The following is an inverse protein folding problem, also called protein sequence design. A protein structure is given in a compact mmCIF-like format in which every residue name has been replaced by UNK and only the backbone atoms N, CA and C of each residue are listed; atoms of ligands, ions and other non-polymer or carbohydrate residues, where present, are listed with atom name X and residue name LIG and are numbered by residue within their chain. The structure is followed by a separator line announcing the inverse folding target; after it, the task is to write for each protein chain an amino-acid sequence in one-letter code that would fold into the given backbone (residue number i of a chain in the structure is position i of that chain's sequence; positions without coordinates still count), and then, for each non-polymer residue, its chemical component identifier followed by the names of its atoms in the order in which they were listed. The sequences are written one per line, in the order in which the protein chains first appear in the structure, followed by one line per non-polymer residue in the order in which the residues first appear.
data_IF_785983782887
#
_entry.id   IF_785983782887
#
_cell.length_a   1.000
_cell.length_b   1.000
_cell.length_c   1.000
_cell.angle_alpha   90.00
_cell.angle_beta   90.00
_cell.angle_gamma   90.00
#
_symmetry.space_group_name_H-M   'P 1'
#
loop_
_entity.id
_entity.type
_entity.pdbx_description
1 polymer ?
#
# COMPACT_ATOMS: atom_id res chain seq x y z
N UNK A 1 -12.43 -2.91 -9.29
CA UNK A 1 -11.06 -3.30 -8.66
C UNK A 1 -10.18 -2.22 -7.51
N UNK A 2 -9.53 -3.40 -6.88
CA UNK A 2 -8.74 -2.90 -5.89
C UNK A 2 -7.22 -2.93 -6.51
N UNK A 3 -6.38 -1.90 -6.67
CA UNK A 3 -4.98 -1.45 -6.97
C UNK A 3 -3.84 -1.96 -5.62
N UNK A 4 -2.93 -2.72 -5.61
CA UNK A 4 -2.64 -3.08 -4.45
C UNK A 4 -0.94 -3.62 -4.44
N UNK A 5 -0.30 -2.88 -3.62
CA UNK A 5 1.14 -3.52 -2.97
C UNK A 5 1.47 -4.43 -1.66
N UNK A 6 2.12 -5.38 -1.87
CA UNK A 6 1.50 -5.85 -0.33
C UNK A 6 3.17 -5.55 0.43
N UNK A 7 4.02 -4.74 -0.36
CA UNK A 7 5.53 -4.45 0.65
C UNK A 7 6.00 -5.91 1.18
N UNK A 8 6.28 -5.21 2.55
CA UNK A 8 6.94 -6.13 3.44
C UNK A 8 5.97 -7.27 3.53
N UNK A 9 4.87 -7.67 3.55
CA UNK A 9 4.01 -8.19 3.61
C UNK A 9 3.88 -9.54 2.22
N UNK A 10 4.10 -8.89 1.08
CA UNK A 10 4.79 -9.98 -0.09
C UNK A 10 5.63 -11.00 0.04
N UNK A 11 5.09 -12.52 -0.72
CA UNK A 11 5.97 -13.21 -0.89
C UNK A 11 5.63 -14.19 0.53
N UNK A 12 4.33 -14.64 0.47
CA UNK A 12 3.83 -15.15 1.47
C UNK A 12 2.93 -16.43 1.20
N UNK A 13 3.11 -16.85 2.17
CA UNK A 13 1.83 -18.42 1.62
C UNK A 13 0.55 -18.34 1.01
N UNK A 14 -0.42 -18.85 0.60
CA UNK A 14 -1.23 -18.53 0.49
C UNK A 14 -2.07 -19.44 1.89
N UNK A 15 -3.23 -18.94 2.00
CA UNK A 15 -4.20 -19.05 3.53
C UNK A 15 -3.50 -20.73 3.76
N UNK A 16 -3.97 -21.67 2.58
CA UNK A 16 -4.20 -22.58 2.42
C UNK A 16 -3.19 -24.06 3.02
N UNK A 17 -1.77 -23.25 2.59
CA UNK A 17 -0.66 -24.15 2.88
C UNK A 17 0.13 -23.26 3.90
N UNK A 18 -0.08 -22.41 4.54
CA UNK A 18 -0.07 -22.31 6.04
C UNK A 18 0.32 -20.81 6.43
N UNK A 19 0.63 -20.13 7.26
CA UNK A 19 1.40 -18.83 7.59
C UNK A 19 2.60 -18.23 7.63
N UNK A 20 3.13 -17.59 6.71
CA UNK A 20 4.66 -16.58 7.05
C UNK A 20 4.81 -16.52 5.43
N UNK A 21 6.47 -16.35 5.30
CA UNK A 21 7.25 -15.86 4.21
C UNK A 21 7.41 -17.13 3.30
N UNK A 22 7.46 -17.01 2.23
CA UNK A 22 7.90 -17.79 1.07
C UNK A 22 9.12 -18.16 1.11
N UNK A 23 10.37 -18.51 1.26
CA UNK A 23 11.66 -18.44 1.02
C UNK A 23 11.92 -18.53 -0.62
N UNK A 24 12.77 -17.69 -0.96
CA UNK A 24 13.46 -17.43 -2.03
C UNK A 24 13.45 -18.88 -3.15
N UNK A 25 14.10 -19.58 -2.31
CA UNK A 25 14.67 -21.03 -2.75
C UNK A 25 13.13 -22.15 -3.07
N UNK A 26 12.06 -21.59 -2.70
CA UNK A 26 10.92 -22.51 -3.04
C UNK A 26 9.65 -21.30 -3.44
N UNK A 27 10.36 -20.40 -4.45
CA UNK A 27 9.52 -19.52 -5.55
C UNK A 27 9.00 -18.20 -4.57
N UNK A 28 9.67 -17.58 -3.75
CA UNK A 28 9.63 -16.67 -3.31
C UNK A 28 10.38 -15.47 -3.80
N UNK A 29 10.59 -14.11 -3.37
CA UNK A 29 11.09 -13.00 -4.20
C UNK A 29 11.43 -12.11 -2.88
N UNK A 30 12.19 -11.14 -2.86
CA UNK A 30 12.97 -10.34 -2.24
C UNK A 30 11.34 -9.06 -2.17
N UNK A 31 11.20 -9.09 -0.96
CA UNK A 31 10.14 -7.79 -0.84
C UNK A 31 10.56 -6.51 -0.74
N UNK A 32 10.16 -5.63 -1.12
CA UNK A 32 10.30 -4.01 -0.48
C UNK A 32 9.46 -3.23 0.29
N UNK A 33 9.75 -2.37 0.68
CA UNK A 33 9.68 -1.28 1.90
C UNK A 33 9.93 0.06 1.74
N UNK A 34 9.13 0.84 2.83
CA UNK A 34 10.21 2.08 3.19
C UNK A 34 11.22 2.06 3.89
N UNK A 35 11.63 0.82 4.72
CA UNK A 35 12.57 0.56 5.82
C UNK A 35 12.60 -0.22 5.99
N UNK A 36 13.95 -0.92 6.17
CA UNK A 36 14.48 -2.68 6.46
C UNK A 36 14.21 -3.02 7.67
N UNK A 37 12.52 -3.29 7.91
CA UNK A 37 12.41 -3.46 8.82
C UNK A 37 11.46 -5.00 8.80
N UNK A 38 11.46 -6.24 9.16
CA UNK A 38 10.28 -7.04 8.76
C UNK A 38 9.42 -6.82 9.56
N UNK A 39 7.91 -7.39 8.92
CA UNK A 39 6.75 -7.60 9.30
C UNK A 39 6.74 -8.23 11.04
N UNK A 40 7.02 -9.20 11.13
CA UNK A 40 7.23 -9.90 12.43
C UNK A 40 8.34 -10.93 12.23
N UNK A 41 9.40 -11.54 13.41
CA UNK A 41 9.66 -12.34 13.58
C UNK A 41 10.23 -13.30 12.38
N UNK A 42 10.92 -13.77 12.38
CA UNK A 42 10.89 -14.93 11.15
C UNK A 42 10.22 -14.46 10.09
N UNK A 43 10.25 -13.27 9.93
CA UNK A 43 9.69 -12.68 8.21
C UNK A 43 10.93 -12.11 7.48
N UNK A 44 11.02 -12.28 5.99
CA UNK A 44 11.21 -11.44 5.31
C UNK A 44 12.28 -9.68 5.62
N UNK A 45 13.36 -9.80 6.30
CA UNK A 45 14.08 -8.21 5.96
C UNK A 45 13.50 -7.73 4.41
N UNK A 46 12.53 -6.35 4.39
CA UNK A 46 12.51 -5.93 3.55
C UNK A 46 13.63 -5.25 2.73
N UNK A 47 13.91 -5.44 1.65
CA UNK A 47 14.71 -4.05 0.79
C UNK A 47 13.76 -2.53 0.81
N UNK A 48 14.40 -2.10 1.61
CA UNK A 48 14.21 -0.48 1.61
C UNK A 48 14.22 0.14 -0.17
N UNK A 49 12.84 0.64 -0.14
CA UNK A 49 13.19 1.06 -1.28
C UNK A 49 13.57 3.10 -1.55
N UNK A 50 14.53 2.92 -2.30
CA UNK A 50 15.36 4.45 -2.80
C UNK A 50 14.52 5.25 -3.45
N UNK A 51 14.80 6.55 -4.35
CA UNK A 51 13.60 7.30 -4.85
C UNK A 51 13.30 6.42 -6.14
N UNK A 52 14.24 5.70 -7.22
CA UNK A 52 13.59 4.80 -8.37
C UNK A 52 13.13 4.17 -7.86
N UNK A 53 13.04 3.12 -6.38
CA UNK A 53 12.05 2.23 -6.64
C UNK A 53 10.73 3.25 -6.07
N UNK A 54 10.68 3.96 -5.64
CA UNK A 54 9.04 4.92 -4.98
C UNK A 54 8.86 5.11 -6.36
N UNK A 55 9.41 5.79 -7.40
CA UNK A 55 8.62 6.35 -8.58
C UNK A 55 8.54 5.81 -9.53
N UNK A 56 9.16 3.92 -9.38
CA UNK A 56 8.39 2.67 -10.14
C UNK A 56 7.22 2.70 -9.67
N UNK A 57 7.05 2.09 -8.33
CA UNK A 57 5.84 2.02 -7.48
C UNK A 57 4.52 2.72 -8.10
N UNK A 58 4.80 4.43 -7.81
CA UNK A 58 4.08 5.53 -8.48
C UNK A 58 4.17 4.92 -10.46
N UNK A 59 4.79 5.01 -11.27
CA UNK A 59 4.77 3.99 -12.40
C UNK A 59 3.42 3.30 -12.54
N UNK A 60 3.62 2.14 -11.64
CA UNK A 60 3.07 1.01 -12.01
C UNK A 60 1.70 0.55 -11.31
N UNK A 61 1.53 1.63 -10.23
CA UNK A 61 0.00 1.91 -9.91
C UNK A 61 -0.85 3.04 -10.86
N UNK A 62 -0.09 3.69 -11.34
CA UNK A 62 -0.61 4.37 -13.33
C UNK A 62 -1.02 3.09 -14.25
N UNK A 63 0.10 2.84 -14.35
CA UNK A 63 -0.10 1.45 -15.48
C UNK A 63 -1.13 0.37 -15.19
N UNK A 64 -1.47 0.11 -13.50
CA UNK A 64 -2.25 -0.63 -13.24
C UNK A 64 -3.95 0.01 -13.30
N UNK A 65 -3.75 1.43 -12.94
CA UNK A 65 -5.40 2.04 -13.14
C UNK A 65 -5.41 2.03 -14.83
N UNK A 66 -4.29 2.42 -15.54
CA UNK A 66 -4.84 2.01 -17.11
C UNK A 66 -4.81 1.36 -17.28
N UNK A 67 -5.19 -0.22 -17.17
CA UNK A 67 -5.24 -1.12 -17.21
C UNK A 67 -6.39 -1.94 -16.86
N UNK A 68 -6.75 -1.20 -15.62
CA UNK A 68 -8.36 -1.74 -15.03
C UNK A 68 -9.25 -1.07 -16.12
N UNK A 69 -9.01 0.36 -16.78
CA UNK A 69 -9.79 1.13 -17.47
C UNK A 69 -10.07 0.61 -19.08
N UNK A 70 -9.05 -0.04 -19.09
CA UNK A 70 -8.54 -1.11 -20.74
C UNK A 70 -10.03 -2.11 -20.47
N UNK A 71 -9.65 -2.75 -19.33
CA UNK A 71 -10.34 -3.69 -19.14
C UNK A 71 -11.42 -3.31 -18.98
N UNK A 72 -12.05 -2.59 -18.53
CA UNK A 72 -13.47 -1.32 -18.75
C UNK A 72 -14.20 -2.14 -16.95
N UNK A 73 -13.31 -1.33 -16.24
CA UNK A 73 -13.33 -1.17 -15.00
C UNK A 73 -14.39 0.13 -14.86
N UNK A 74 -15.40 0.19 -14.13
CA UNK A 74 -16.08 1.43 -13.78
C UNK A 74 -15.39 2.41 -12.26
N UNK A 75 -14.86 1.33 -11.80
CA UNK A 75 -14.35 1.43 -10.04
C UNK A 75 -12.98 1.12 -10.05
N UNK A 76 -12.21 1.87 -9.16
CA UNK A 76 -11.09 1.21 -8.29
C UNK A 76 -10.69 1.84 -7.14
N UNK A 77 -10.25 1.08 -6.56
CA UNK A 77 -9.80 1.86 -5.15
C UNK A 77 -7.91 1.67 -5.03
N UNK A 78 -7.69 2.44 -4.23
CA UNK A 78 -6.10 2.18 -3.84
C UNK A 78 -6.35 1.31 -2.70
N UNK A 79 -5.14 0.38 -2.63
CA UNK A 79 -4.89 -0.37 -1.58
C UNK A 79 -4.02 0.39 -0.37
N UNK A 80 -4.43 1.35 0.76
CA UNK A 80 -3.71 2.04 1.58
C UNK A 80 -4.33 1.34 3.02
N UNK A 81 -4.30 -0.16 2.98
CA UNK A 81 -4.34 -0.03 4.50
C UNK A 81 -3.92 -1.65 4.84
N UNK A 82 -4.50 -2.65 5.82
CA UNK A 82 -4.11 -3.99 5.74
C UNK A 82 -2.57 -4.13 6.53
N UNK A 83 -1.67 -2.91 6.29
CA UNK A 83 -0.16 -3.18 6.73
C UNK A 83 0.37 -3.30 5.44
N UNK A 84 -0.12 -3.01 4.14
CA UNK A 84 0.23 -3.06 2.92
C UNK A 84 1.59 -1.79 2.43
N UNK A 85 1.91 -1.77 1.49
CA UNK A 85 3.07 -1.06 1.30
C UNK A 85 2.99 0.77 1.20
N UNK A 86 1.77 1.08 0.84
CA UNK A 86 0.98 2.57 1.28
C UNK A 86 0.55 2.35 2.60
N UNK A 87 0.15 1.79 3.11
CA UNK A 87 0.19 1.64 4.76
C UNK A 87 1.61 2.02 5.41
N UNK A 88 2.25 0.84 4.69
CA UNK A 88 4.16 1.11 5.63
C UNK A 88 4.63 2.37 5.70
N UNK A 89 4.03 3.21 4.69
CA UNK A 89 4.66 4.67 4.49
C UNK A 89 4.12 5.31 5.38
N UNK A 90 2.59 5.25 5.57
CA UNK A 90 1.84 6.09 6.57
C UNK A 90 2.31 5.93 7.86
N UNK A 91 2.65 4.48 8.24
CA UNK A 91 2.26 4.38 9.85
C UNK A 91 4.40 4.15 9.93
N UNK A 92 4.69 5.10 11.24
CA UNK A 92 6.24 5.39 11.76
C UNK A 92 6.15 3.99 12.53
N UNK A 93 5.59 3.00 12.59
CA UNK A 93 6.08 1.72 13.36
C UNK A 93 7.25 0.78 12.10
N UNK A 94 6.42 1.07 10.58
CA UNK A 94 7.29 0.28 9.47
C UNK A 94 7.80 1.48 8.93
N UNK A 95 7.69 2.77 9.09
CA UNK A 95 8.49 3.46 7.68
C UNK A 95 9.01 4.66 8.74
N UNK A 96 10.27 4.21 8.78
CA UNK A 96 11.91 4.76 9.80
C UNK A 96 12.89 6.03 8.82
N UNK A 97 12.43 5.71 7.84
CA UNK A 97 12.94 7.02 7.12
C UNK A 97 13.54 8.33 7.17
N UNK A 98 14.56 8.95 7.12
CA UNK A 98 14.65 10.37 7.43
C UNK A 98 14.68 11.26 6.15
N UNK A 99 13.99 10.94 5.07
CA UNK A 99 14.10 11.68 4.12
C UNK A 99 13.07 11.88 3.36
N UNK A 100 12.44 13.11 2.36
CA UNK A 100 10.98 13.18 1.67
C UNK A 100 10.03 12.03 2.35
N UNK A 101 10.10 11.10 2.25
CA UNK A 101 9.11 10.00 2.38
C UNK A 101 9.05 9.75 3.68
N UNK A 102 10.02 10.03 4.95
CA UNK A 102 9.81 9.85 6.27
C UNK A 102 9.78 10.86 7.51
N UNK A 103 9.52 10.38 8.41
CA UNK A 103 9.40 11.99 9.89
C UNK A 103 8.09 12.05 9.87
N UNK A 104 7.92 13.47 9.17
CA UNK A 104 6.74 14.02 9.05
C UNK A 104 5.42 13.27 8.87
N UNK A 105 4.04 14.11 9.03
CA UNK A 105 2.76 13.22 8.61
C UNK A 105 2.57 13.83 7.64
N UNK A 106 3.29 14.92 6.56
CA UNK A 106 3.46 15.30 4.94
C UNK A 106 4.40 14.39 4.63
N UNK A 107 5.50 14.24 4.71
CA UNK A 107 6.23 13.16 4.62
C UNK A 107 5.85 11.48 4.15
N UNK A 108 5.32 10.83 5.45
CA UNK A 108 4.68 10.08 5.50
C UNK A 108 3.16 9.99 4.03
N UNK A 109 2.92 10.77 4.09
CA UNK A 109 1.77 11.05 3.02
C UNK A 109 1.87 11.04 1.99
N UNK A 110 3.02 11.49 1.51
CA UNK A 110 3.69 12.16 0.56
C UNK A 110 3.51 10.81 -0.71
N UNK A 111 3.78 9.74 -0.31
CA UNK A 111 3.74 8.73 -1.84
C UNK A 111 2.45 8.31 -1.96
N UNK A 112 1.92 8.29 -0.84
CA UNK A 112 0.23 8.19 -1.42
C UNK A 112 -0.31 9.06 -2.03
N UNK A 113 -0.39 10.58 -1.71
CA UNK A 113 -0.72 11.87 -2.98
C UNK A 113 -0.06 11.86 -4.09
N UNK A 114 1.10 11.38 -4.22
CA UNK A 114 1.96 11.13 -5.40
C UNK A 114 1.35 10.26 -6.35
N UNK A 115 0.85 8.81 -5.92
CA UNK A 115 0.14 7.61 -6.18
C UNK A 115 -1.23 7.77 -6.75
N UNK A 116 -2.09 8.81 -5.83
CA UNK A 116 -3.29 9.16 -6.39
C UNK A 116 -3.40 10.39 -7.44
N UNK A 117 -1.97 11.36 -7.38
CA UNK A 117 -2.16 11.81 -8.29
C UNK A 117 -2.03 10.61 -9.68
N UNK A 118 -0.80 10.50 -9.83
CA UNK A 118 -0.73 9.51 -10.97
C UNK A 118 -1.92 8.80 -11.43
N UNK A 119 -2.18 7.95 -10.36
CA UNK A 119 -3.40 7.60 -11.10
C UNK A 119 -4.99 8.28 -11.74
N UNK A 120 -4.71 9.62 -11.36
CA UNK A 120 -6.08 10.32 -11.32
C UNK A 120 -5.45 10.85 -12.76
N UNK A 121 -4.34 10.93 -13.30
CA UNK A 121 -3.74 11.23 -14.84
C UNK A 121 -4.79 10.40 -16.13
N UNK A 122 -4.51 8.91 -15.53
CA UNK A 122 -4.91 8.26 -16.66
C UNK A 122 -6.59 7.54 -15.98
N UNK A 123 -7.00 8.01 -14.77
CA UNK A 123 -8.54 7.22 -14.36
C UNK A 123 -9.22 8.66 -14.81
N UNK A 124 -10.61 8.58 -15.85
CA UNK A 124 -11.67 9.32 -16.11
C UNK A 124 -12.33 9.82 -15.29
N UNK A 125 -12.13 11.83 -15.43
CA UNK A 125 -13.21 11.94 -14.31
C UNK A 125 -14.93 11.74 -13.35
N UNK A 126 -15.11 11.33 -14.68
CA UNK A 126 -16.36 11.10 -14.38
C UNK A 126 -16.73 8.98 -13.49
N UNK A 127 -15.72 8.47 -13.67
CA UNK A 127 -15.36 7.36 -12.97
C UNK A 127 -15.22 7.65 -11.69
N UNK A 128 -15.58 6.51 -10.21
CA UNK A 128 -15.16 6.41 -9.46
C UNK A 128 -13.56 6.39 -8.55
N UNK A 129 -12.91 7.00 -8.41
CA UNK A 129 -11.56 6.43 -8.03
C UNK A 129 -11.76 6.44 -6.60
N UNK A 130 -11.83 5.83 -5.24
CA UNK A 130 -11.20 5.77 -3.67
C UNK A 130 -10.01 5.12 -3.65
N UNK A 131 -9.86 5.59 -2.32
CA UNK A 131 -8.40 5.10 -1.49
C UNK A 131 -9.20 3.86 -0.21
N UNK A 132 -8.75 2.92 -0.03
CA UNK A 132 -9.30 2.22 1.52
C UNK A 132 -7.64 2.70 2.46
N UNK A 133 -8.25 3.13 3.99
CA UNK A 133 -7.54 3.59 4.97
C UNK A 133 -8.29 2.51 6.19
N UNK A 134 -7.12 2.53 7.03
CA UNK A 134 -7.18 1.76 8.31
C UNK A 134 -7.60 2.46 9.14
N UNK A 135 -8.41 2.42 10.22
CA UNK A 135 -9.06 3.23 11.34
C UNK A 135 -7.75 3.19 12.22
N UNK A 136 -8.15 4.32 12.68
CA UNK A 136 -6.92 4.83 13.43
C UNK A 136 -6.65 4.20 14.36
N UNK A 137 -5.55 3.70 14.73
CA UNK A 137 -5.25 3.06 16.02
C UNK A 137 -4.65 3.57 17.61
N UNK A 138 -5.42 3.24 18.16
CA UNK A 138 -5.32 4.02 19.32
C UNK A 138 -6.96 4.62 20.05
N UNK A 139 -7.73 4.55 19.66
CA UNK A 139 -9.02 5.10 20.08
C UNK A 139 -10.03 3.64 20.56
N UNK A 140 -10.18 3.30 21.61
CA UNK A 140 -11.64 2.34 21.75
C UNK A 140 -12.83 3.12 21.50
N UNK A 141 -12.81 2.04 20.53
CA UNK A 141 -14.35 2.30 20.33
C UNK A 141 -15.21 2.02 20.92
N UNK A 142 -15.71 3.41 21.76
CA UNK A 142 -17.05 2.90 22.46
C UNK A 142 -18.12 3.21 21.33
N UNK A 143 -19.10 1.99 20.91
CA UNK A 143 -20.40 1.91 20.25
C UNK A 143 -20.09 1.18 19.66
N UNK A 144 -21.04 0.27 18.87
CA UNK A 144 -21.45 -0.45 17.88
C UNK A 144 -20.82 -0.39 16.44
N UNK A 145 -20.29 -1.63 16.19
CA UNK A 145 -19.35 -1.25 14.92
C UNK A 145 -19.82 -1.14 13.55
N UNK A 146 -20.09 0.19 13.46
CA UNK A 146 -20.36 0.42 12.15
C UNK A 146 -18.84 0.33 11.13
N UNK A 147 -18.88 -0.47 10.24
CA UNK A 147 -17.58 -0.69 9.09
C UNK A 147 -17.31 0.68 8.53
N UNK A 148 -17.29 1.97 8.87
CA UNK A 148 -16.91 3.31 8.58
C UNK A 148 -15.77 2.71 6.92
N UNK A 149 -16.30 3.07 5.95
CA UNK A 149 -16.59 2.88 4.89
C UNK A 149 -15.65 4.57 4.51
N UNK A 150 -14.78 5.30 4.81
CA UNK A 150 -14.91 6.85 4.72
C UNK A 150 -15.21 6.99 3.04
N UNK A 151 -15.48 7.16 1.99
CA UNK A 151 -16.23 7.72 0.74
C UNK A 151 -15.95 8.87 0.83
N UNK A 152 -14.53 9.41 1.18
CA UNK A 152 -14.23 11.57 0.63
C UNK A 152 -13.65 11.07 -0.65
N UNK A 153 -15.21 11.76 -2.01
CA UNK A 153 -14.50 11.92 -3.33
C UNK A 153 -13.46 12.95 -3.23
N UNK A 154 -12.68 12.46 -3.91
CA UNK A 154 -11.78 13.47 -4.30
C UNK A 154 -11.95 13.83 -5.94
#
# INVERSE_FOLDING_TARGET
MQLAHAGRKASTQRPWEGHGPVAVAKGGWTVVAPSAVPFDTGWHVPHALDEAGIRAVIADFRAAAQRALDAGFQLIELHGAHGYLLHQFLSPLSNRRADAYGGSFDNRTRLLREVVVAVREVWPEHLRCGCAFPPPIGRRAVGPRRKAWLWHAW
#
